data_IF_783430435215
#
_entry.id   IF_783430435215
#
_cell.length_a   1.000
_cell.length_b   1.000
_cell.length_c   1.000
_cell.angle_alpha   90.00
_cell.angle_beta   90.00
_cell.angle_gamma   90.00
#
_symmetry.space_group_name_H-M   'P 1'
#
loop_
_entity.id
_entity.type
_entity.pdbx_description
1 polymer ?
#
# COMPACT_ATOMS: atom_id res chain seq x y z
N UNK A 1 -0.01 9.97 -29.89
CA UNK A 1 -0.21 10.64 -28.71
C UNK A 1 -1.07 10.60 -27.81
N UNK A 2 -2.46 9.56 -28.35
CA UNK A 2 -3.23 9.30 -27.83
C UNK A 2 -2.93 7.74 -26.40
N UNK A 3 -1.46 7.10 -26.97
CA UNK A 3 -1.32 5.83 -25.69
C UNK A 3 -1.09 6.51 -24.57
N UNK A 4 -0.22 7.47 -24.69
CA UNK A 4 0.76 8.30 -23.42
C UNK A 4 0.02 8.98 -22.25
N UNK A 5 -1.09 9.81 -22.86
CA UNK A 5 -2.34 10.27 -22.02
C UNK A 5 -3.06 9.26 -21.38
N UNK A 6 -3.38 8.23 -22.05
CA UNK A 6 -4.28 7.24 -21.62
C UNK A 6 -3.40 6.33 -20.25
N UNK A 7 -2.15 6.25 -20.91
CA UNK A 7 -1.45 5.56 -19.19
C UNK A 7 -1.33 6.39 -18.17
N UNK A 8 -1.02 7.47 -18.74
CA UNK A 8 -0.80 8.84 -17.59
C UNK A 8 -2.28 8.71 -16.75
N UNK A 9 -3.26 8.68 -17.49
CA UNK A 9 -4.95 8.82 -16.60
C UNK A 9 -4.75 7.71 -15.50
N UNK A 10 -4.59 6.10 -16.01
CA UNK A 10 -4.77 4.75 -15.26
C UNK A 10 -3.96 4.92 -14.32
N UNK A 11 -2.64 5.22 -14.45
CA UNK A 11 -1.54 5.55 -13.49
C UNK A 11 -1.92 6.27 -12.03
N UNK A 12 -2.97 7.35 -12.76
CA UNK A 12 -3.03 8.72 -11.68
C UNK A 12 -4.20 8.02 -10.82
N UNK A 13 -4.84 7.21 -11.86
CA UNK A 13 -6.40 6.80 -10.74
C UNK A 13 -6.14 5.63 -9.80
N UNK A 14 -5.19 4.87 -10.16
CA UNK A 14 -4.48 3.89 -9.59
C UNK A 14 -3.75 3.86 -8.40
N UNK A 15 -2.91 4.76 -8.18
CA UNK A 15 -2.55 5.61 -7.56
C UNK A 15 -3.14 6.57 -6.29
N UNK A 16 -4.29 7.40 -7.09
CA UNK A 16 -5.48 7.77 -5.89
C UNK A 16 -5.85 6.58 -5.42
N UNK A 17 -6.70 5.24 -5.91
CA UNK A 17 -7.28 4.44 -5.59
C UNK A 17 -6.91 3.89 -4.26
N UNK A 18 -5.28 3.33 -4.75
CA UNK A 18 -4.41 2.20 -3.68
C UNK A 18 -4.03 3.30 -2.59
N UNK A 19 -3.81 4.73 -2.78
CA UNK A 19 -3.25 5.71 -1.45
C UNK A 19 -4.51 5.65 -0.68
N UNK A 20 -5.99 6.01 -1.11
CA UNK A 20 -7.43 6.12 -0.50
C UNK A 20 -7.43 5.09 0.52
N UNK A 21 -7.41 3.94 -0.27
CA UNK A 21 -7.56 2.72 0.56
C UNK A 21 -6.84 2.12 1.53
N UNK A 22 -5.14 2.84 1.54
CA UNK A 22 -4.29 2.43 2.74
C UNK A 22 -4.54 3.49 3.65
N UNK A 23 -5.14 4.91 2.95
CA UNK A 23 -5.40 5.73 4.35
C UNK A 23 -6.60 5.14 5.10
N UNK A 24 -7.38 4.28 4.53
CA UNK A 24 -8.82 4.35 4.96
C UNK A 24 -8.65 2.94 5.98
N UNK A 25 -7.47 1.60 5.31
CA UNK A 25 -6.97 0.75 6.47
C UNK A 25 -6.05 1.27 7.38
N UNK A 26 -5.62 2.63 7.18
CA UNK A 26 -4.46 2.92 8.48
C UNK A 26 -5.58 3.08 9.79
N UNK A 27 -6.64 4.12 9.23
CA UNK A 27 -8.03 4.35 10.23
C UNK A 27 -8.71 3.43 10.78
N UNK A 28 -8.84 2.67 10.03
CA UNK A 28 -9.10 0.90 10.70
C UNK A 28 -8.49 0.62 11.71
N UNK A 29 -7.38 0.19 10.88
CA UNK A 29 -6.96 -0.61 12.01
C UNK A 29 -6.28 -0.12 13.11
N UNK A 30 -6.21 1.21 13.28
CA UNK A 30 -5.68 2.13 14.51
C UNK A 30 -7.21 2.26 15.53
N UNK A 31 -8.49 1.68 14.91
CA UNK A 31 -9.70 1.96 15.96
C UNK A 31 -9.85 0.59 16.73
N UNK A 32 -9.37 -0.17 15.78
CA UNK A 32 -9.27 -1.70 16.62
C UNK A 32 -9.01 -1.97 17.74
N UNK A 33 -9.15 -3.04 19.04
CA UNK A 33 -8.95 -3.02 20.36
C UNK A 33 -7.16 -2.89 20.81
N UNK A 34 -6.58 -4.18 19.70
CA UNK A 34 -4.78 -4.09 19.80
C UNK A 34 -4.55 -2.68 19.55
N UNK A 35 -5.15 -1.77 19.02
CA UNK A 35 -4.03 -0.04 18.83
C UNK A 35 -4.63 0.67 19.59
N UNK A 36 -5.59 0.59 20.37
CA UNK A 36 -7.16 1.79 21.28
C UNK A 36 -5.92 2.13 22.30
N UNK A 37 -4.76 1.78 22.94
CA UNK A 37 -4.17 2.10 24.00
C UNK A 37 -2.98 3.11 23.62
N UNK A 38 -2.64 2.60 22.10
CA UNK A 38 -1.03 3.34 21.11
C UNK A 38 -2.05 4.46 20.74
N UNK A 39 -2.87 4.97 20.72
CA UNK A 39 -3.57 6.11 20.04
C UNK A 39 -4.21 7.58 20.70
N UNK A 40 -4.05 6.89 22.14
CA UNK A 40 -4.73 8.40 23.11
C UNK A 40 -4.48 9.70 22.75
N UNK A 41 -3.52 9.67 22.21
CA UNK A 41 -2.55 11.37 21.89
C UNK A 41 -2.23 11.60 20.54
N UNK A 42 -2.88 10.47 19.57
CA UNK A 42 -2.19 10.69 17.81
C UNK A 42 -2.88 10.54 17.10
N UNK A 43 -4.19 10.78 17.31
CA UNK A 43 -5.39 10.46 16.28
C UNK A 43 -5.26 11.50 15.08
N UNK A 44 -4.19 12.89 15.10
CA UNK A 44 -4.30 13.97 14.19
C UNK A 44 -3.89 13.90 12.71
N UNK A 45 -2.88 12.67 12.55
CA UNK A 45 -2.17 12.79 11.61
C UNK A 45 -1.72 11.09 10.89
N UNK A 46 -2.41 11.13 9.71
CA UNK A 46 -2.48 10.13 8.78
C UNK A 46 -0.86 9.25 8.96
N UNK A 47 0.46 10.12 8.46
CA UNK A 47 1.67 9.24 8.85
C UNK A 47 2.14 8.91 10.03
N UNK A 48 1.52 9.18 11.03
CA UNK A 48 1.40 8.34 12.48
C UNK A 48 0.99 7.21 12.64
N UNK A 49 -0.24 7.26 11.94
CA UNK A 49 -0.46 5.90 11.62
C UNK A 49 0.21 4.47 11.59
N UNK A 50 0.90 4.57 10.26
CA UNK A 50 1.95 4.02 9.80
C UNK A 50 2.76 3.55 10.67
N UNK A 51 2.94 4.37 11.46
CA UNK A 51 4.33 4.27 12.78
C UNK A 51 3.60 3.48 13.68
N UNK A 52 2.71 3.06 14.04
CA UNK A 52 1.71 2.92 15.15
C UNK A 52 1.71 1.47 14.74
N UNK A 53 1.06 0.93 13.16
CA UNK A 53 0.89 0.25 12.85
C UNK A 53 2.32 -1.17 13.02
N UNK A 54 3.39 -0.48 12.62
CA UNK A 54 4.82 -0.76 11.86
C UNK A 54 5.36 -1.34 13.09
N UNK A 55 4.81 -0.79 14.91
CA UNK A 55 5.69 -1.42 15.98
C UNK A 55 4.93 -2.38 16.40
N UNK A 56 3.86 -2.49 15.69
CA UNK A 56 3.22 -3.95 16.01
C UNK A 56 3.34 -4.86 15.35
N UNK A 57 3.31 -4.64 13.97
CA UNK A 57 3.56 -5.73 13.03
C UNK A 57 4.23 -6.08 12.09
N UNK A 58 5.49 -4.79 12.50
CA UNK A 58 6.51 -5.07 12.29
C UNK A 58 6.99 -4.95 10.40
N UNK A 59 6.14 -4.60 9.65
CA UNK A 59 5.88 -4.72 8.45
C UNK A 59 6.58 -4.14 7.37
N UNK A 60 7.83 -3.34 7.98
CA UNK A 60 9.18 -2.76 7.44
C UNK A 60 10.14 -3.87 7.37
N UNK A 61 10.24 -5.21 7.88
CA UNK A 61 10.97 -6.82 7.57
C UNK A 61 10.13 -7.29 6.53
N UNK A 62 9.23 -7.44 5.92
CA UNK A 62 8.45 -7.89 4.95
C UNK A 62 9.20 -6.99 3.11
N UNK A 63 9.56 -8.49 2.78
CA UNK A 63 10.30 -8.08 1.17
C UNK A 63 8.78 -8.86 0.39
N UNK A 64 8.67 -8.19 -0.20
CA UNK A 64 7.92 -8.85 -1.56
C UNK A 64 8.46 -8.67 -2.94
N UNK A 65 8.01 -10.31 -3.18
CA UNK A 65 8.77 -10.66 -4.86
C UNK A 65 7.43 -10.16 -5.74
N UNK A 66 7.97 -9.30 -7.02
CA UNK A 66 7.30 -9.05 -8.08
C UNK A 66 7.58 -9.79 -9.40
N UNK A 67 6.96 -10.85 -9.21
CA UNK A 67 7.30 -11.92 -10.02
C UNK A 67 7.36 -11.62 -11.79
N UNK A 68 6.67 -10.79 -12.24
CA UNK A 68 6.61 -10.54 -14.02
C UNK A 68 8.19 -10.11 -13.93
N UNK A 69 8.31 -9.21 -13.07
CA UNK A 69 9.38 -8.24 -13.04
C UNK A 69 10.81 -9.14 -12.12
N UNK A 70 10.64 -9.97 -11.63
CA UNK A 70 11.89 -10.54 -10.63
C UNK A 70 11.95 -9.54 -9.83
N UNK A 71 11.42 -8.94 -9.36
CA UNK A 71 12.12 -7.28 -8.60
C UNK A 71 11.78 -7.49 -6.90
N UNK A 72 12.50 -7.10 -6.42
CA UNK A 72 11.71 -7.44 -4.84
C UNK A 72 11.28 -5.64 -4.46
N UNK A 73 10.67 -5.58 -3.60
CA UNK A 73 10.02 -4.64 -2.95
C UNK A 73 10.07 -4.20 -1.58
N UNK A 74 9.96 -3.24 -0.64
CA UNK A 74 10.03 -3.11 0.28
C UNK A 74 8.86 -1.62 0.95
N UNK A 75 7.84 -2.43 0.52
CA UNK A 75 6.76 -1.09 1.13
C UNK A 75 6.50 -0.23 2.13
N UNK A 76 7.20 -1.03 2.92
CA UNK A 76 7.27 -0.12 4.34
C UNK A 76 8.72 0.40 4.30
N UNK A 77 8.75 0.98 3.15
CA UNK A 77 11.01 1.62 3.44
C UNK A 77 10.31 3.25 4.02
N UNK A 78 10.59 3.03 5.07
CA UNK A 78 10.76 4.55 6.09
C UNK A 78 11.70 5.52 5.74
N UNK A 79 11.60 6.71 5.53
CA UNK A 79 12.15 8.14 5.27
C UNK A 79 12.40 8.92 6.03
N UNK A 80 12.94 10.11 6.60
CA UNK A 80 12.40 11.09 7.25
C UNK A 80 13.05 12.44 6.25
N UNK A 81 11.57 13.09 6.66
CA UNK A 81 11.21 14.39 5.70
C UNK A 81 11.90 15.24 6.90
N UNK A 82 12.39 16.51 6.16
CA UNK A 82 13.07 17.75 6.25
C UNK A 82 12.39 18.46 7.89
N UNK A 83 11.72 18.26 8.03
CA UNK A 83 10.46 18.33 9.55
C UNK A 83 10.91 17.25 10.25
N UNK A 84 11.59 16.56 10.33
CA UNK A 84 11.86 15.44 11.06
C UNK A 84 11.15 14.39 11.30
N UNK A 85 9.97 14.48 10.51
CA UNK A 85 8.81 13.16 10.57
C UNK A 85 9.02 12.15 9.58
N UNK A 86 8.63 10.65 10.13
CA UNK A 86 9.03 9.71 9.44
C UNK A 86 7.80 9.39 8.31
N UNK A 87 7.92 9.11 7.42
CA UNK A 87 7.05 8.53 6.38
C UNK A 87 7.45 7.50 5.22
N UNK A 88 6.53 7.02 4.83
CA UNK A 88 6.95 5.95 3.77
C UNK A 88 6.66 6.68 2.52
N UNK A 89 8.65 6.38 1.64
CA UNK A 89 8.71 6.68 0.81
C UNK A 89 7.57 7.23 -0.34
N UNK A 90 6.62 5.94 -0.44
CA UNK A 90 5.61 6.47 -1.93
C UNK A 90 4.76 7.43 -1.08
N UNK A 91 4.13 7.43 0.09
CA UNK A 91 3.00 7.45 0.64
C UNK A 91 3.41 9.21 0.66
N UNK A 92 4.79 9.56 1.25
CA UNK A 92 4.82 11.25 1.26
C UNK A 92 4.74 12.04 -0.10
N UNK A 93 4.96 11.55 -1.37
CA UNK A 93 4.56 11.95 -2.66
C UNK A 93 3.29 11.95 -3.24
N UNK A 94 2.49 10.41 -2.47
CA UNK A 94 1.26 10.57 -2.44
C UNK A 94 0.51 11.46 -1.49
N UNK A 95 0.67 11.67 -0.46
CA UNK A 95 0.02 12.97 0.77
C UNK A 95 0.01 14.43 -0.22
N UNK A 96 1.39 14.60 -0.51
CA UNK A 96 1.92 15.95 -0.72
C UNK A 96 1.40 16.29 -1.81
N UNK A 97 0.82 15.49 -2.79
CA UNK A 97 0.26 15.39 -4.76
C UNK A 97 -1.21 14.86 -4.70
N UNK A 98 -1.55 14.39 -3.88
CA UNK A 98 -3.06 13.49 -3.98
C UNK A 98 -3.81 14.47 -4.64
N UNK A 99 -4.14 16.25 -4.20
CA UNK A 99 -4.87 17.22 -4.68
C UNK A 99 -4.51 17.97 -5.64
N UNK A 100 -3.09 18.14 -6.56
CA UNK A 100 -2.20 18.52 -7.53
C UNK A 100 -2.15 17.06 -8.41
N UNK A 101 -2.84 16.97 -9.29
CA UNK A 101 -2.69 15.51 -10.42
C UNK A 101 -1.62 16.12 -11.01
N UNK A 102 -1.29 17.60 -11.78
CA UNK A 102 -0.25 17.41 -12.66
C UNK A 102 0.91 16.99 -11.82
N UNK A 103 1.24 17.36 -10.62
CA UNK A 103 2.70 17.48 -10.00
C UNK A 103 2.26 15.71 -9.16
N UNK A 104 1.44 14.95 -9.20
CA UNK A 104 1.29 13.93 -8.71
C UNK A 104 1.95 12.88 -10.48
N UNK A 105 1.05 13.09 -11.11
CA UNK A 105 1.33 12.56 -12.51
C UNK A 105 2.80 12.30 -12.64
N UNK A 106 4.01 13.65 -12.84
CA UNK A 106 5.29 13.80 -12.48
C UNK A 106 6.12 12.91 -11.52
N UNK A 107 5.57 13.11 -10.37
CA UNK A 107 6.58 12.46 -9.39
C UNK A 107 5.83 10.92 -9.36
N UNK A 108 4.91 10.59 -9.45
CA UNK A 108 4.42 8.98 -9.28
C UNK A 108 5.29 8.34 -10.43
N UNK A 109 5.62 6.86 -10.05
CA UNK A 109 6.03 5.88 -11.10
C UNK A 109 5.53 4.38 -10.70
N UNK A 110 6.13 3.43 -11.72
CA UNK A 110 5.71 2.26 -11.13
C UNK A 110 6.43 1.50 -9.99
N UNK A 111 7.42 1.96 -9.56
CA UNK A 111 8.41 1.79 -8.19
C UNK A 111 6.95 2.40 -6.58
N UNK A 112 7.00 3.23 -7.38
CA UNK A 112 5.73 4.05 -6.18
C UNK A 112 3.98 3.06 -6.15
N UNK A 113 3.78 3.03 -7.02
CA UNK A 113 2.64 1.74 -7.38
C UNK A 113 2.81 0.21 -6.92
N UNK A 114 4.06 0.00 -7.18
CA UNK A 114 4.05 -1.58 -6.71
C UNK A 114 4.39 -1.55 -5.27
N UNK A 115 4.62 -0.40 -4.79
CA UNK A 115 5.24 -0.22 -2.89
C UNK A 115 3.57 -0.05 -2.80
N UNK A 116 2.56 1.03 -3.14
CA UNK A 116 1.45 1.67 -2.67
C UNK A 116 0.60 0.05 -2.71
N UNK A 117 0.58 -0.72 -3.25
CA UNK A 117 0.12 -1.64 -3.59
C UNK A 117 0.63 -3.03 -2.37
N UNK A 118 1.71 -3.05 -2.21
CA UNK A 118 2.43 -3.79 -1.47
C UNK A 118 1.73 -3.37 -0.10
N UNK A 119 1.87 -2.35 0.21
CA UNK A 119 1.16 -1.65 1.58
C UNK A 119 0.09 -2.29 1.69
N UNK A 120 -0.81 -2.13 1.00
CA UNK A 120 -2.18 -2.35 0.87
C UNK A 120 -2.04 -3.84 1.02
N UNK A 121 -1.89 -4.54 0.72
CA UNK A 121 -1.37 -6.33 0.30
C UNK A 121 -1.06 -5.99 1.81
N UNK A 122 0.38 -6.20 2.42
CA UNK A 122 0.64 -6.59 3.82
C UNK A 122 -0.27 -6.06 5.03
N UNK A 123 -1.18 -5.14 5.34
CA UNK A 123 -1.98 -4.35 5.87
C UNK A 123 -3.24 -5.57 5.86
N UNK A 124 -3.62 -6.20 4.54
CA UNK A 124 -4.52 -7.01 4.71
C UNK A 124 -4.52 -8.40 5.20
N UNK A 125 -3.01 -8.35 4.97
CA UNK A 125 -2.60 -10.13 5.36
C UNK A 125 -2.30 -10.02 7.13
N UNK A 126 -1.92 -8.96 7.50
CA UNK A 126 -1.23 -8.96 8.35
C UNK A 126 -2.43 -8.25 9.76
N UNK A 127 -3.54 -7.92 9.21
CA UNK A 127 -4.45 -7.38 9.74
C UNK A 127 -5.58 -8.08 9.62
N UNK A 128 -5.63 -9.68 10.33
CA UNK A 128 -6.59 -10.43 10.33
C UNK A 128 -8.31 -9.56 10.48
N UNK A 129 -8.85 -8.92 9.67
CA UNK A 129 -10.63 -9.19 9.94
C UNK A 129 -11.12 -10.61 11.11
N UNK A 130 -12.01 -10.15 12.01
CA UNK A 130 -12.55 -10.73 12.87
C UNK A 130 -13.31 -12.19 12.28
N UNK A 131 -13.27 -12.91 11.13
CA UNK A 131 -13.70 -13.90 10.84
C UNK A 131 -12.58 -14.97 10.59
N UNK A 132 -11.16 -15.13 10.85
CA UNK A 132 -10.77 -16.21 10.60
C UNK A 132 -9.69 -15.87 9.71
N UNK A 133 -7.94 -16.76 10.12
CA UNK A 133 -6.76 -16.43 9.16
C UNK A 133 -6.96 -16.73 8.11
N UNK A 134 -6.99 -16.05 6.96
CA UNK A 134 -6.91 -16.32 5.60
C UNK A 134 -5.66 -16.36 5.02
N UNK A 135 -4.55 -15.99 5.80
CA UNK A 135 -3.00 -16.33 5.77
C UNK A 135 -2.45 -16.85 6.85
N UNK A 136 -1.65 -17.79 6.68
CA UNK A 136 -1.14 -18.30 7.85
C UNK A 136 0.45 -18.29 7.71
N UNK A 137 1.25 -17.75 8.23
CA UNK A 137 2.16 -17.07 8.37
C UNK A 137 3.81 -17.43 8.38
N UNK A 138 3.24 -19.09 8.21
CA UNK A 138 5.06 -20.16 8.38
C UNK A 138 5.80 -19.96 6.93
N UNK A 139 5.40 -19.45 6.20
CA UNK A 139 6.45 -19.44 4.72
C UNK A 139 6.28 -18.14 3.85
N UNK A 140 6.03 -17.57 3.61
CA UNK A 140 5.37 -16.90 2.52
C UNK A 140 5.69 -16.04 1.31
N UNK A 141 6.71 -16.77 0.81
CA UNK A 141 6.62 -16.67 -0.56
C UNK A 141 6.08 -17.43 -1.48
N UNK A 142 4.89 -15.81 -1.81
CA UNK A 142 3.83 -15.60 -2.69
C UNK A 142 4.14 -14.99 -4.20
N UNK A 143 3.93 -15.56 -5.06
CA UNK A 143 3.70 -14.98 -6.41
C UNK A 143 2.64 -14.09 -6.71
N UNK A 144 2.59 -12.85 -6.35
CA UNK A 144 1.96 -11.87 -6.01
C UNK A 144 1.50 -11.12 -7.32
N UNK A 145 2.15 -11.38 -8.19
CA UNK A 145 1.51 -10.74 -9.96
C UNK A 145 2.25 -11.83 -10.61
N UNK A 146 0.92 -12.90 -11.20
CA UNK A 146 1.46 -13.63 -12.45
C UNK A 146 0.59 -12.89 -13.76
N UNK A 147 1.14 -12.11 -14.62
CA UNK A 147 0.56 -12.11 -15.52
C UNK A 147 -0.34 -12.93 -17.04
N UNK A 148 -0.60 -13.84 -16.05
CA UNK A 148 -1.55 -14.92 -16.81
C UNK A 148 -2.70 -13.90 -16.46
N UNK A 149 -3.42 -13.51 -17.57
CA UNK A 149 -4.37 -12.49 -17.66
C UNK A 149 -5.00 -11.76 -18.63
N UNK A 150 -4.36 -12.50 -19.74
CA UNK A 150 -4.68 -12.15 -21.35
C UNK A 150 -5.58 -12.92 -21.89
N UNK A 151 -5.95 -14.03 -21.34
CA UNK A 151 -7.51 -15.08 -21.87
C UNK A 151 -7.97 -15.00 -20.71
N UNK A 152 -9.55 -14.40 -21.26
CA UNK A 152 -10.68 -14.44 -20.63
C UNK A 152 -11.09 -15.61 -20.38
N UNK A 153 -11.60 -16.48 -19.73
CA UNK A 153 -12.35 -17.72 -19.88
C UNK A 153 -13.23 -17.24 -18.72
N UNK A 154 -14.57 -16.33 -18.72
CA UNK A 154 -15.27 -16.47 -18.26
C UNK A 154 -15.90 -17.75 -17.66
N UNK A 155 -16.15 -18.59 -16.13
CA UNK A 155 -16.71 -19.31 -16.05
C UNK A 155 -18.01 -18.65 -15.55
N UNK A 156 -19.17 -18.65 -16.05
CA UNK A 156 -20.44 -18.78 -15.51
C UNK A 156 -20.72 -19.87 -14.89
N UNK A 157 -21.14 -20.08 -13.23
CA UNK A 157 -21.46 -20.35 -12.43
C UNK A 157 -22.89 -20.71 -12.90
N UNK A 158 -23.53 -21.94 -13.62
CA UNK A 158 -25.16 -22.72 -13.33
C UNK A 158 -24.83 -23.52 -11.83
#
# INVERSE_FOLDING_TARGET
MNIVIWWDHQLMDFCLKVGSEVETLFKYIIRTEKFKDRTKNDEKSINRYGVIIESVYHLSEYEIIVNPIKKKIKPFKWIENENGTITLEWFKIYSEYKHDKLYLIDKWNLKHSLNALGCLFLLVINHPTLDGKIFYLKNFETDLFNLAGSNQDYFIFD
#
